data_IF_306318956734
#
_entry.id   IF_306318956734
#
_cell.length_a   1.000
_cell.length_b   1.000
_cell.length_c   1.000
_cell.angle_alpha   90.00
_cell.angle_beta   90.00
_cell.angle_gamma   90.00
#
_symmetry.space_group_name_H-M   'P 1'
#
loop_
_entity.id
_entity.type
_entity.pdbx_description
1 polymer ?
#
# COMPACT_ATOMS: atom_id res chain seq x y z
N UNK A 1 14.18 -14.73 -2.24
CA UNK A 1 13.10 -14.40 -1.71
C UNK A 1 12.34 -13.74 -2.29
N UNK A 2 11.00 -13.42 -2.99
CA UNK A 2 10.72 -12.35 -3.60
C UNK A 2 10.33 -11.27 -3.16
N UNK A 3 10.66 -10.27 -3.71
CA UNK A 3 10.61 -8.70 -3.18
C UNK A 3 9.11 -8.03 -2.94
N UNK A 4 7.78 -8.82 -3.59
CA UNK A 4 6.80 -9.18 -3.11
C UNK A 4 6.56 -9.68 -2.12
N UNK A 5 6.77 -10.67 -1.58
CA UNK A 5 6.48 -11.44 -0.34
C UNK A 5 7.18 -10.78 0.80
N UNK A 6 8.46 -10.51 0.82
CA UNK A 6 8.85 -9.79 1.47
C UNK A 6 8.19 -7.94 2.14
N UNK A 7 7.82 -7.70 0.86
CA UNK A 7 7.13 -6.27 1.17
C UNK A 7 5.59 -6.80 1.98
N UNK A 8 4.65 -7.83 1.51
CA UNK A 8 3.36 -8.43 1.95
C UNK A 8 3.76 -8.54 3.49
N UNK A 9 5.27 -9.28 3.92
CA UNK A 9 5.49 -9.67 5.29
C UNK A 9 5.34 -8.64 6.20
N UNK A 10 6.24 -7.87 5.53
CA UNK A 10 7.01 -6.80 6.51
C UNK A 10 5.90 -5.56 7.06
N UNK A 11 4.93 -5.29 5.70
CA UNK A 11 3.82 -5.04 6.03
C UNK A 11 2.56 -5.52 7.22
N UNK A 12 2.78 -6.46 6.93
CA UNK A 12 2.21 -7.61 7.81
C UNK A 12 2.61 -7.69 9.67
N UNK A 13 3.85 -7.72 9.43
CA UNK A 13 4.39 -7.28 11.20
C UNK A 13 4.17 -6.13 11.53
N UNK A 14 4.45 -4.91 10.48
CA UNK A 14 4.08 -3.84 11.36
C UNK A 14 2.62 -3.42 11.94
N UNK A 15 1.56 -3.45 10.96
CA UNK A 15 -0.11 -3.92 11.67
C UNK A 15 -0.03 -4.57 12.60
N UNK A 16 0.53 -5.72 12.66
CA UNK A 16 0.55 -6.71 13.67
C UNK A 16 0.59 -6.04 14.90
N UNK A 17 2.41 -5.77 14.96
CA UNK A 17 2.72 -4.74 16.00
C UNK A 17 1.88 -3.62 16.48
N UNK A 18 1.39 -2.57 15.86
CA UNK A 18 0.49 -1.37 15.29
C UNK A 18 -0.65 -1.58 16.48
N UNK A 19 -1.55 -2.85 16.35
CA UNK A 19 -2.81 -3.62 16.82
C UNK A 19 -2.82 -3.98 18.15
N UNK A 20 -1.32 -4.53 18.39
CA UNK A 20 -0.67 -4.84 19.54
C UNK A 20 -0.55 -3.69 20.67
N UNK A 21 -0.06 -2.94 20.05
CA UNK A 21 0.43 -1.62 21.24
C UNK A 21 -0.97 -0.87 20.99
N UNK A 22 -2.40 -0.47 20.14
CA UNK A 22 -3.30 -0.18 20.22
C UNK A 22 -3.97 -1.22 21.24
N UNK A 23 -4.10 -2.25 21.36
CA UNK A 23 -4.89 -3.22 22.28
C UNK A 23 -4.28 -3.13 23.73
N UNK A 24 -2.96 -3.15 24.04
CA UNK A 24 -2.31 -2.58 25.35
C UNK A 24 -2.58 -1.30 25.07
N UNK A 25 -2.75 -0.30 24.75
CA UNK A 25 -3.27 1.10 25.16
C UNK A 25 -4.70 1.35 25.89
N UNK A 26 -5.26 0.61 24.95
CA UNK A 26 -6.91 0.52 25.49
C UNK A 26 -7.28 -0.06 26.67
N UNK A 27 -6.28 -1.08 26.84
CA UNK A 27 -6.96 -2.16 27.95
C UNK A 27 -6.20 -1.30 29.36
N UNK A 28 -4.60 -1.06 29.42
CA UNK A 28 -4.23 -0.15 30.24
C UNK A 28 -4.03 0.55 30.97
N UNK A 29 -4.89 1.06 29.85
CA UNK A 29 -4.77 3.27 30.46
C UNK A 29 -6.42 3.23 31.12
N UNK A 30 -6.86 3.62 32.37
CA UNK A 30 -7.34 3.76 33.15
C UNK A 30 -8.06 5.43 32.93
N UNK A 31 -7.79 5.91 32.44
CA UNK A 31 -8.44 6.96 32.08
C UNK A 31 -7.51 8.12 30.80
N UNK A 32 -7.81 7.99 29.74
CA UNK A 32 -6.93 9.03 29.25
C UNK A 32 -6.84 10.36 29.13
N UNK A 33 -7.34 11.66 30.15
CA UNK A 33 -7.18 12.30 31.34
C UNK A 33 -7.60 12.50 32.79
N UNK A 34 -6.54 12.53 33.78
CA UNK A 34 -7.43 12.86 34.66
C UNK A 34 -8.88 14.07 35.15
N UNK A 35 -8.95 14.61 33.80
CA UNK A 35 -9.92 15.71 34.24
C UNK A 35 -10.89 15.38 32.97
N UNK A 36 -10.90 14.34 32.60
CA UNK A 36 -12.04 13.65 31.47
C UNK A 36 -13.34 12.91 32.64
N UNK A 37 -14.39 12.90 32.34
CA UNK A 37 -15.37 11.69 32.26
C UNK A 37 -15.46 10.51 31.88
N UNK A 38 -16.01 9.69 33.16
CA UNK A 38 -15.97 8.21 32.43
C UNK A 38 -16.65 8.20 31.23
N UNK A 39 -17.85 8.96 30.72
CA UNK A 39 -18.61 9.22 29.66
C UNK A 39 -17.66 9.22 28.37
N UNK A 40 -17.12 10.83 28.96
CA UNK A 40 -15.75 10.81 27.70
C UNK A 40 -14.96 10.26 27.11
N UNK A 41 -14.42 9.35 28.15
CA UNK A 41 -12.88 8.29 28.31
C UNK A 41 -13.97 7.16 27.46
N UNK A 42 -14.66 6.57 27.59
CA UNK A 42 -15.58 5.47 27.09
C UNK A 42 -16.15 6.16 25.10
N UNK A 43 -16.74 7.10 25.23
CA UNK A 43 -16.95 7.42 23.71
C UNK A 43 -14.95 7.59 22.79
N UNK A 44 -14.53 8.36 23.23
CA UNK A 44 -12.63 7.99 23.07
C UNK A 44 -12.19 7.04 22.47
N UNK A 45 -12.31 5.70 23.48
CA UNK A 45 -12.18 4.19 22.91
C UNK A 45 -13.06 3.84 22.17
N UNK A 46 -14.14 3.91 22.17
CA UNK A 46 -14.97 3.54 21.07
C UNK A 46 -14.66 4.24 19.84
N UNK A 47 -14.29 5.61 19.53
CA UNK A 47 -13.82 6.07 18.58
C UNK A 47 -12.81 5.65 18.09
N UNK A 48 -11.55 5.66 18.92
CA UNK A 48 -10.28 4.45 18.37
C UNK A 48 -10.41 3.00 17.86
N UNK A 49 -11.24 3.00 18.51
CA UNK A 49 -11.44 1.15 18.11
C UNK A 49 -12.09 1.46 16.79
N UNK A 50 -12.76 2.33 16.50
CA UNK A 50 -13.98 2.05 15.33
C UNK A 50 -12.38 2.45 14.05
N UNK A 51 -11.52 3.74 14.37
CA UNK A 51 -10.61 3.86 13.50
C UNK A 51 -9.78 2.82 13.26
N UNK A 52 -9.46 2.21 14.40
CA UNK A 52 -8.39 0.76 14.37
C UNK A 52 -9.11 -0.33 13.14
N UNK A 53 -10.60 -0.45 13.13
CA UNK A 53 -11.01 -1.43 12.87
C UNK A 53 -11.25 -1.14 10.94
N UNK A 54 -11.36 0.77 10.71
CA UNK A 54 -11.59 0.77 9.58
C UNK A 54 -9.47 0.89 8.95
N UNK A 55 -8.66 1.39 9.74
CA UNK A 55 -7.42 1.07 9.35
C UNK A 55 -7.35 -0.14 9.07
N UNK A 56 -7.28 -1.76 9.28
CA UNK A 56 -7.06 -2.84 9.47
C UNK A 56 -7.74 -3.27 8.32
N UNK A 57 -8.98 -2.81 7.96
CA UNK A 57 -10.10 -3.20 6.71
C UNK A 57 -9.32 -2.28 5.48
N UNK A 58 -8.86 -1.30 5.70
CA UNK A 58 -8.23 -1.04 4.27
C UNK A 58 -6.56 -0.92 4.36
N UNK A 59 -5.81 -1.52 5.14
CA UNK A 59 -4.40 -2.31 4.92
C UNK A 59 -4.21 -3.83 5.18
N UNK A 60 -4.96 -4.41 5.70
CA UNK A 60 -4.89 -5.75 6.04
C UNK A 60 -5.39 -6.63 4.92
N UNK A 61 -6.86 -5.92 4.62
CA UNK A 61 -7.56 -7.00 3.41
C UNK A 61 -6.80 -6.85 2.42
N UNK A 62 -6.32 -5.80 2.09
CA UNK A 62 -5.91 -6.56 0.33
C UNK A 62 -4.46 -7.52 0.38
N UNK A 63 -3.91 -7.42 1.32
CA UNK A 63 -2.64 -8.75 1.60
C UNK A 63 -3.08 -9.71 1.62
N UNK A 64 -4.46 -9.85 2.40
CA UNK A 64 -4.88 -11.52 2.47
C UNK A 64 -5.55 -12.04 1.68
N UNK A 65 -6.11 -10.71 0.63
CA UNK A 65 -6.85 -11.57 -0.89
C UNK A 65 -5.86 -11.46 -1.48
N UNK A 66 -4.66 -11.39 -1.49
CA UNK A 66 -2.95 -11.53 -2.55
C UNK A 66 -2.65 -12.82 -1.82
N UNK A 67 -2.74 -12.78 -0.81
CA UNK A 67 -1.86 -14.62 -0.95
C UNK A 67 -2.30 -15.63 -2.15
N UNK A 68 -3.60 -16.08 -1.79
CA UNK A 68 -3.97 -17.00 -3.18
C UNK A 68 -3.37 -16.66 -4.49
N UNK A 69 -3.63 -15.47 -4.69
CA UNK A 69 -3.04 -14.89 -6.05
C UNK A 69 -1.81 -14.95 -6.40
N UNK A 70 -0.75 -14.33 -5.34
CA UNK A 70 0.65 -14.93 -4.77
C UNK A 70 0.74 -16.03 -5.41
N UNK A 71 0.32 -17.25 -4.92
CA UNK A 71 0.95 -18.65 -4.69
C UNK A 71 0.27 -19.24 -5.59
N UNK A 72 -0.99 -18.73 -6.37
CA UNK A 72 -1.16 -19.34 -7.94
C UNK A 72 -0.29 -18.77 -8.89
N UNK A 73 0.21 -17.88 -9.00
CA UNK A 73 0.89 -17.10 -9.51
C UNK A 73 -0.02 -15.89 -10.62
N UNK A 74 -1.34 -15.89 -9.96
CA UNK A 74 -2.47 -15.05 -10.68
C UNK A 74 -2.48 -13.49 -10.28
N UNK A 75 -1.26 -12.95 -11.35
CA UNK A 75 -0.48 -11.21 -11.36
C UNK A 75 -1.78 -10.59 -12.36
N UNK A 76 -1.78 -10.04 -12.37
CA UNK A 76 -1.96 -8.48 -13.38
C UNK A 76 -0.74 -8.06 -14.36
N UNK A 77 -0.76 -7.46 -15.44
CA UNK A 77 0.43 -6.98 -15.95
C UNK A 77 -0.29 -5.28 -16.37
N UNK A 78 0.43 -4.44 -16.37
CA UNK A 78 -0.17 -3.31 -16.88
C UNK A 78 0.47 -2.76 -18.11
N UNK A 79 0.76 -2.16 -18.98
CA UNK A 79 1.96 -1.33 -19.91
C UNK A 79 1.23 -0.03 -19.91
N UNK A 80 1.76 0.71 -19.69
CA UNK A 80 1.42 2.58 -19.79
C UNK A 80 2.59 3.06 -19.50
N UNK A 81 1.96 4.49 -19.60
CA UNK A 81 2.93 6.02 -19.33
C UNK A 81 2.86 6.05 -18.23
N UNK A 82 4.14 6.16 -17.32
CA UNK A 82 3.82 6.75 -16.00
C UNK A 82 3.42 8.21 -15.97
N UNK A 83 2.32 8.72 -15.34
CA UNK A 83 1.37 9.78 -15.08
C UNK A 83 2.12 10.97 -14.20
N UNK A 84 2.90 10.59 -13.49
CA UNK A 84 3.84 11.70 -12.76
C UNK A 84 5.06 10.86 -12.15
N UNK A 85 6.19 11.79 -12.00
CA UNK A 85 7.11 11.24 -11.57
C UNK A 85 7.06 10.12 -10.43
N UNK A 86 8.25 8.82 -10.31
CA UNK A 86 7.76 8.10 -9.59
C UNK A 86 8.07 8.48 -7.89
N UNK A 87 7.10 8.26 -7.13
CA UNK A 87 7.33 8.82 -5.44
C UNK A 87 8.21 7.54 -4.65
N UNK A 88 9.01 7.73 -3.74
CA UNK A 88 9.53 6.83 -3.25
C UNK A 88 10.38 6.88 -2.12
N UNK A 89 11.41 6.34 -0.99
CA UNK A 89 12.27 6.43 -0.28
C UNK A 89 12.96 4.99 -0.27
N UNK A 90 14.55 5.13 -1.14
CA UNK A 90 15.64 4.21 -1.08
C UNK A 90 15.05 2.92 -2.07
N UNK A 91 14.76 1.92 -2.36
CA UNK A 91 14.79 1.10 -3.63
C UNK A 91 12.70 0.60 -3.97
N UNK A 92 12.09 1.59 -2.74
CA UNK A 92 10.78 1.17 -2.91
C UNK A 92 9.85 2.60 -4.20
N UNK A 93 9.56 2.16 -5.15
CA UNK A 93 8.72 3.69 -5.86
C UNK A 93 7.00 3.09 -6.01
N UNK A 94 6.42 4.02 -5.77
CA UNK A 94 4.89 4.15 -6.03
C UNK A 94 4.75 4.86 -7.85
N UNK A 95 3.50 4.65 -8.39
CA UNK A 95 4.00 5.60 -9.58
C UNK A 95 2.24 5.63 -10.18
N UNK A 96 1.63 6.50 -10.74
CA UNK A 96 0.18 5.96 -11.39
C UNK A 96 0.86 6.01 -12.88
N UNK A 97 -0.06 4.89 -13.34
CA UNK A 97 -0.06 4.62 -14.88
C UNK A 97 -1.25 4.88 -15.44
N UNK A 98 -0.73 5.51 -16.45
CA UNK A 98 -2.26 5.71 -17.60
C UNK A 98 -1.91 4.50 -18.44
N UNK A 99 -2.84 3.48 -18.27
CA UNK A 99 -2.76 2.27 -19.30
C UNK A 99 -3.43 2.73 -20.53
N UNK A 100 -2.51 2.05 -21.76
CA UNK A 100 -2.54 2.51 -23.37
C UNK A 100 -3.84 2.11 -23.67
N UNK A 101 -4.26 0.79 -23.15
CA UNK A 101 -5.46 0.25 -23.98
C UNK A 101 -6.57 0.95 -23.69
N UNK A 102 -7.03 1.05 -22.37
CA UNK A 102 -8.47 1.89 -22.36
C UNK A 102 -8.21 3.50 -21.17
N UNK A 103 -7.27 3.69 -21.41
CA UNK A 103 -6.69 5.40 -20.71
C UNK A 103 -7.03 4.93 -19.04
N UNK A 104 -7.47 3.80 -18.76
CA UNK A 104 -7.36 3.97 -17.65
C UNK A 104 -5.95 3.71 -15.94
N UNK A 105 -6.41 4.66 -15.29
CA UNK A 105 -5.04 4.83 -14.09
C UNK A 105 -5.42 3.84 -12.92
N UNK A 106 -3.58 3.45 -13.13
CA UNK A 106 -3.98 2.40 -11.53
C UNK A 106 -2.48 2.87 -11.20
N UNK A 107 -2.63 2.66 -10.08
CA UNK A 107 -1.24 2.61 -8.69
C UNK A 107 -0.55 1.67 -8.55
N UNK A 108 0.33 1.68 -8.67
CA UNK A 108 1.59 0.66 -8.40
C UNK A 108 2.60 1.04 -7.71
N UNK A 109 3.12 0.39 -6.56
CA UNK A 109 4.33 -0.20 -5.91
C UNK A 109 4.85 -1.11 -6.70
N UNK A 110 6.26 -0.43 -6.28
CA UNK A 110 7.11 -1.77 -6.97
C UNK A 110 8.57 -1.30 -6.72
N UNK A 111 9.52 -2.57 -6.33
CA UNK A 111 10.76 -2.24 -5.66
C UNK A 111 12.08 -1.53 -6.93
N UNK A 112 12.29 -0.60 -6.66
CA UNK A 112 13.17 0.02 -7.99
C UNK A 112 14.29 1.50 -7.67
N UNK A 113 15.11 0.70 -7.50
CA UNK A 113 16.02 2.24 -7.41
C UNK A 113 16.20 3.04 -8.54
N UNK A 114 16.46 3.25 -9.60
CA UNK A 114 16.38 4.26 -10.38
C UNK A 114 15.02 5.09 -10.54
N UNK A 115 15.31 6.51 -11.44
CA UNK A 115 14.59 7.41 -11.66
C UNK A 115 13.61 7.14 -12.50
N UNK A 116 12.01 7.31 -12.11
CA UNK A 116 11.43 6.70 -13.33
C UNK A 116 10.27 8.50 -13.13
N UNK A 117 10.39 9.15 -14.64
CA UNK A 117 9.85 10.46 -14.93
C UNK A 117 8.55 10.66 -15.24
N UNK A 118 7.99 11.14 -15.34
CA UNK A 118 6.47 11.60 -15.92
C UNK A 118 6.91 11.31 -17.94
N UNK A 119 6.03 10.58 -17.97
CA UNK A 119 6.26 9.96 -20.07
C UNK A 119 6.84 8.54 -19.97
N UNK A 120 7.52 8.09 -19.23
CA UNK A 120 8.15 6.98 -19.14
C UNK A 120 7.54 5.82 -19.55
N UNK A 121 7.89 5.23 -20.55
CA UNK A 121 6.79 3.77 -20.62
C UNK A 121 6.88 2.49 -19.50
N UNK A 122 6.42 2.48 -19.07
CA UNK A 122 6.60 1.28 -18.17
C UNK A 122 5.39 -0.05 -18.37
N UNK A 123 6.08 -1.33 -18.26
CA UNK A 123 5.68 -2.38 -18.08
C UNK A 123 5.64 -3.09 -16.61
N UNK A 124 4.56 -3.57 -15.70
CA UNK A 124 4.87 -3.74 -14.57
C UNK A 124 3.55 -4.90 -14.14
N UNK A 125 4.02 -5.80 -13.64
CA UNK A 125 3.39 -6.95 -12.90
C UNK A 125 3.39 -6.84 -11.59
N UNK A 126 1.78 -7.05 -11.94
CA UNK A 126 1.41 -6.60 -9.85
C UNK A 126 -0.11 -7.37 -9.60
N UNK A 127 -0.05 -7.34 -7.82
CA UNK A 127 -0.98 -7.93 -7.67
C UNK A 127 -2.23 -7.25 -7.54
N UNK A 128 -3.61 -7.99 -7.92
CA UNK A 128 -4.81 -7.21 -7.96
C UNK A 128 -5.14 -6.46 -6.84
N UNK A 129 -5.15 -6.86 -5.44
CA UNK A 129 -5.63 -6.07 -4.76
C UNK A 129 -4.37 -5.13 -3.67
N UNK A 130 -3.75 -5.77 -3.41
CA UNK A 130 -2.40 -4.75 -2.94
C UNK A 130 -1.86 -3.67 -3.65
N UNK A 131 -1.97 -3.76 -4.84
CA UNK A 131 -1.01 -3.41 -6.24
C UNK A 131 0.15 -3.48 -5.97
N UNK A 132 0.74 -4.63 -5.32
CA UNK A 132 2.86 -4.49 -5.13
C UNK A 132 3.12 -5.46 -6.57
N UNK A 133 3.98 -4.57 -7.04
CA UNK A 133 3.97 -5.48 -8.15
C UNK A 133 5.79 -5.16 -8.43
N UNK A 134 6.18 -5.61 -9.58
CA UNK A 134 7.84 -5.94 -9.75
C UNK A 134 7.53 -5.33 -11.45
N UNK A 135 8.82 -4.34 -11.43
CA UNK A 135 8.53 -3.47 -13.02
C UNK A 135 9.68 -4.74 -13.72
N UNK A 136 8.65 -4.77 -14.99
CA UNK A 136 9.30 -5.65 -16.09
C UNK A 136 10.61 -5.00 -16.76
N UNK A 137 9.91 -3.95 -17.54
CA UNK A 137 10.60 -2.93 -18.23
C UNK A 137 9.91 -1.71 -17.95
N UNK A 138 11.20 -0.81 -18.17
CA UNK A 138 11.36 0.62 -18.52
C UNK A 138 11.71 1.26 -19.85
N UNK A 139 11.22 2.14 -20.76
CA UNK A 139 11.44 2.66 -21.55
C UNK A 139 11.64 4.16 -21.82
N UNK A 140 12.71 4.68 -21.65
CA UNK A 140 13.00 6.32 -21.04
C UNK A 140 12.81 6.75 -22.58
N UNK A 141 11.71 6.61 -22.97
CA UNK A 141 11.02 7.32 -24.60
C UNK A 141 11.03 8.77 -23.72
N UNK A 142 11.64 9.54 -23.83
CA UNK A 142 11.54 11.45 -24.21
C UNK A 142 10.55 11.68 -24.87
N UNK A 143 9.42 11.14 -24.98
CA UNK A 143 8.40 11.54 -25.47
C UNK A 143 7.72 12.60 -24.84
N UNK A 144 7.82 13.45 -25.27
CA UNK A 144 7.32 15.43 -24.54
C UNK A 144 5.99 14.63 -24.56
N UNK A 145 4.71 14.86 -23.53
CA UNK A 145 3.37 14.03 -23.95
C UNK A 145 3.29 16.02 -24.61
N UNK A 146 3.06 16.58 -25.70
CA UNK A 146 2.63 17.72 -25.55
C UNK A 146 1.36 18.15 -25.22
#
# INVERSE_FOLDING_TARGET
MDAILFKMLSRSIIIFAMVITLFFFLIKRKKFHNKMTEKEDTVLKIMAAILVCIFLYKMFLPIILDIPCYRNGQFETITGYARDNAHGKGNNRSVRIICIDDNHEEYVEFPYSKRINKGDLLTVKYLPHSKYGILISVNNNNVALK
#
